data_IF_727016087145
#
_entry.id   IF_727016087145
#
_cell.length_a   1.000
_cell.length_b   1.000
_cell.length_c   1.000
_cell.angle_alpha   90.00
_cell.angle_beta   90.00
_cell.angle_gamma   90.00
#
_symmetry.space_group_name_H-M   'P 1'
#
loop_
_entity.id
_entity.type
_entity.pdbx_description
1 polymer ?
#
# COMPACT_ATOMS: atom_id res chain seq x y z
N UNK A 1 -27.99 82.40 42.94
CA UNK A 1 -27.80 81.57 42.46
C UNK A 1 -28.43 80.49 42.12
N UNK A 2 -28.39 80.63 40.79
CA UNK A 2 -29.39 79.77 39.65
C UNK A 2 -27.81 78.52 39.40
N UNK A 3 -28.68 77.32 39.53
CA UNK A 3 -27.86 75.80 39.19
C UNK A 3 -28.89 75.51 38.10
N UNK A 4 -29.08 75.71 37.08
CA UNK A 4 -29.78 74.93 35.87
C UNK A 4 -28.89 73.50 35.48
N UNK A 5 -29.88 72.03 36.09
CA UNK A 5 -29.68 71.23 35.94
C UNK A 5 -30.19 71.46 34.35
N UNK A 6 -28.91 70.74 33.09
CA UNK A 6 -29.65 70.16 31.73
C UNK A 6 -28.69 69.00 31.46
N UNK A 7 -29.73 67.46 31.87
CA UNK A 7 -29.26 66.77 31.25
C UNK A 7 -28.96 66.78 29.94
N UNK A 8 -28.37 65.87 29.49
CA UNK A 8 -27.90 65.78 27.99
C UNK A 8 -27.62 64.09 28.21
N UNK A 9 -28.57 63.57 26.98
CA UNK A 9 -28.59 62.14 26.45
C UNK A 9 -27.39 61.28 26.17
N UNK A 10 -26.50 60.66 26.84
CA UNK A 10 -25.78 59.88 26.24
C UNK A 10 -26.23 58.59 25.44
N UNK A 11 -26.45 58.71 24.34
CA UNK A 11 -26.77 57.01 23.09
C UNK A 11 -25.80 56.80 23.00
N UNK A 12 -24.91 55.96 23.71
CA UNK A 12 -24.07 54.69 23.28
C UNK A 12 -24.60 53.56 22.97
N UNK A 13 -25.06 53.82 21.31
CA UNK A 13 -25.77 53.02 20.21
C UNK A 13 -25.05 51.29 20.61
N UNK A 14 -26.00 50.84 20.88
CA UNK A 14 -25.69 49.12 20.89
C UNK A 14 -24.78 48.72 19.61
N UNK A 15 -23.92 48.32 19.77
CA UNK A 15 -23.22 47.67 18.64
C UNK A 15 -23.62 46.62 18.59
N UNK A 16 -24.68 46.24 17.62
CA UNK A 16 -24.92 44.87 17.10
C UNK A 16 -23.73 44.18 16.20
N UNK A 17 -23.14 43.10 16.75
CA UNK A 17 -22.23 42.31 16.06
C UNK A 17 -22.76 42.08 14.87
N UNK A 18 -22.24 41.87 13.74
CA UNK A 18 -22.72 42.05 12.14
C UNK A 18 -22.43 40.36 12.58
N UNK A 19 -23.88 39.51 11.84
CA UNK A 19 -23.95 38.21 11.69
C UNK A 19 -23.11 37.74 10.46
N UNK A 20 -21.85 36.96 11.02
CA UNK A 20 -21.23 36.39 10.02
C UNK A 20 -22.05 35.40 9.22
N UNK A 21 -22.67 35.20 8.78
CA UNK A 21 -23.52 34.45 8.18
C UNK A 21 -23.01 33.53 6.58
N UNK A 22 -21.59 34.69 6.19
CA UNK A 22 -20.60 33.79 5.32
C UNK A 22 -19.83 32.77 5.49
N UNK A 23 -19.01 33.00 6.65
CA UNK A 23 -18.05 32.38 7.51
C UNK A 23 -18.26 30.82 8.10
N UNK A 24 -19.35 30.69 8.44
CA UNK A 24 -20.03 29.80 9.31
C UNK A 24 -20.22 28.41 7.64
N UNK A 25 -20.86 29.16 6.82
CA UNK A 25 -20.87 28.12 5.29
C UNK A 25 -19.15 27.92 4.93
N UNK A 26 -18.61 28.93 5.05
CA UNK A 26 -17.28 28.44 4.31
C UNK A 26 -16.85 27.21 5.45
N UNK A 27 -17.04 27.16 6.77
CA UNK A 27 -16.36 26.26 7.54
C UNK A 27 -17.24 25.05 7.51
N UNK A 28 -18.58 25.32 7.42
CA UNK A 28 -19.26 24.05 6.96
C UNK A 28 -18.44 23.42 5.78
N UNK A 29 -18.70 23.77 4.66
CA UNK A 29 -17.50 23.61 3.48
C UNK A 29 -16.56 23.13 3.39
N UNK A 30 -15.61 23.70 4.08
CA UNK A 30 -14.27 23.00 4.34
C UNK A 30 -14.29 21.98 5.25
N UNK A 31 -15.11 21.70 6.20
CA UNK A 31 -15.61 20.24 6.57
C UNK A 31 -16.17 19.00 5.61
N UNK A 32 -16.25 19.24 5.18
CA UNK A 32 -17.43 18.42 4.21
C UNK A 32 -16.51 17.97 3.31
N UNK A 33 -15.47 18.78 2.39
CA UNK A 33 -14.73 18.61 1.42
C UNK A 33 -13.56 17.67 1.91
N UNK A 34 -13.38 18.43 3.48
CA UNK A 34 -12.02 17.47 4.23
C UNK A 34 -12.27 16.47 4.64
N UNK A 35 -13.55 16.09 4.89
CA UNK A 35 -13.87 14.68 5.29
C UNK A 35 -14.28 13.68 3.76
N UNK A 36 -14.81 14.36 2.83
CA UNK A 36 -14.70 13.58 1.17
C UNK A 36 -13.49 13.31 1.13
N UNK A 37 -12.40 13.88 0.78
CA UNK A 37 -10.96 13.84 1.14
C UNK A 37 -10.34 12.73 1.37
N UNK A 38 -10.49 12.53 2.68
CA UNK A 38 -10.40 11.50 3.94
C UNK A 38 -10.99 10.24 3.28
N UNK A 39 -12.38 10.60 2.89
CA UNK A 39 -13.34 9.14 2.65
C UNK A 39 -12.41 8.39 1.91
N UNK A 40 -12.62 9.49 0.68
CA UNK A 40 -12.08 9.01 -0.49
C UNK A 40 -10.48 8.06 -0.36
N UNK A 41 -9.53 8.75 0.17
CA UNK A 41 -8.13 8.08 0.36
C UNK A 41 -8.76 6.94 1.42
N UNK A 42 -9.48 6.82 2.02
CA UNK A 42 -9.44 5.27 3.49
C UNK A 42 -10.21 4.13 2.59
N UNK A 43 -11.48 4.84 1.15
CA UNK A 43 -11.95 4.00 0.24
C UNK A 43 -10.66 3.58 -0.74
N UNK A 44 -9.99 3.93 -1.53
CA UNK A 44 -8.48 3.81 -2.11
C UNK A 44 -7.23 2.67 -1.49
N UNK A 45 -7.28 3.01 -0.16
CA UNK A 45 -6.92 2.28 0.97
C UNK A 45 -6.98 0.62 0.94
N UNK A 46 -8.77 0.59 1.50
CA UNK A 46 -8.83 -0.75 1.26
C UNK A 46 -8.99 -1.20 0.25
N UNK A 47 -8.99 -0.41 -0.94
CA UNK A 47 -9.06 -1.61 -2.24
C UNK A 47 -8.30 -2.19 -2.51
N UNK A 48 -7.06 -1.01 -2.26
CA UNK A 48 -5.19 -1.77 -2.28
C UNK A 48 -5.14 -3.26 -1.27
N UNK A 49 -5.43 -2.84 -0.01
CA UNK A 49 -5.70 -4.05 1.16
C UNK A 49 -6.08 -5.37 0.66
N UNK A 50 -7.45 -5.15 0.46
CA UNK A 50 -8.19 -6.00 -0.01
C UNK A 50 -7.89 -6.60 -1.57
N UNK A 51 -7.28 -6.14 -2.40
CA UNK A 51 -6.87 -6.10 -3.44
C UNK A 51 -5.49 -7.35 -3.18
N UNK A 52 -4.35 -7.03 -2.66
CA UNK A 52 -3.09 -7.59 -1.78
C UNK A 52 -3.71 -9.21 -1.16
N UNK A 53 -4.92 -9.26 -0.56
CA UNK A 53 -5.62 -10.53 0.29
C UNK A 53 -6.08 -11.35 -1.32
N UNK A 54 -6.64 -10.92 -1.86
CA UNK A 54 -7.31 -11.58 -3.08
C UNK A 54 -5.68 -12.24 -3.94
N UNK A 55 -4.87 -11.18 -3.92
CA UNK A 55 -3.60 -11.98 -5.13
C UNK A 55 -3.00 -12.93 -4.38
N UNK A 56 -2.54 -12.76 -2.81
CA UNK A 56 -2.20 -13.57 -2.16
C UNK A 56 -2.58 -14.69 -2.16
N UNK A 57 -3.87 -14.93 -1.76
CA UNK A 57 -4.32 -16.24 -1.89
C UNK A 57 -4.76 -16.82 -3.69
N UNK A 58 -4.46 -16.13 -4.55
CA UNK A 58 -4.20 -16.65 -6.05
C UNK A 58 -2.95 -17.27 -6.10
N UNK A 59 -2.18 -16.72 -5.56
CA UNK A 59 -0.47 -17.04 -5.55
C UNK A 59 -0.23 -18.01 -4.07
N UNK A 60 -1.14 -18.66 -3.84
CA UNK A 60 -0.41 -19.00 -2.47
C UNK A 60 0.11 -20.55 -3.04
N UNK A 61 1.11 -21.43 -1.79
CA UNK A 61 1.51 -22.50 -2.66
C UNK A 61 0.71 -23.28 -2.06
N UNK A 62 0.44 -24.81 -2.80
CA UNK A 62 0.03 -25.87 -2.46
C UNK A 62 0.59 -26.86 -1.57
N UNK A 63 1.65 -26.81 -1.40
CA UNK A 63 2.47 -27.84 -0.81
C UNK A 63 3.14 -27.21 1.05
N UNK A 64 2.77 -25.78 1.01
CA UNK A 64 3.06 -25.24 2.54
C UNK A 64 1.79 -24.01 2.40
N UNK A 65 1.94 -23.20 3.79
CA UNK A 65 1.03 -22.05 4.11
C UNK A 65 1.64 -20.91 3.29
N UNK A 66 3.11 -20.98 2.37
CA UNK A 66 3.59 -19.49 2.18
C UNK A 66 2.00 -19.16 1.01
N UNK A 67 2.41 -17.82 1.32
CA UNK A 67 1.28 -16.26 0.29
C UNK A 67 2.57 -15.64 -0.27
N UNK A 68 2.24 -15.51 -1.40
CA UNK A 68 2.90 -14.55 -2.50
C UNK A 68 2.56 -13.58 -3.11
N UNK A 69 2.86 -12.26 -3.26
CA UNK A 69 1.97 -11.21 -4.04
C UNK A 69 2.25 -11.15 -5.35
N UNK A 70 3.03 -11.93 -5.73
CA UNK A 70 3.26 -12.38 -7.83
C UNK A 70 3.34 -13.62 -7.83
N UNK A 71 2.91 -14.01 -9.16
CA UNK A 71 3.29 -15.13 -9.60
C UNK A 71 4.73 -15.65 -9.91
N UNK A 72 5.52 -14.84 -10.05
CA UNK A 72 6.96 -15.21 -10.54
C UNK A 72 7.54 -15.37 -8.88
N UNK A 73 7.69 -15.27 -7.62
CA UNK A 73 7.66 -15.21 -6.21
C UNK A 73 7.11 -16.42 -5.96
N UNK A 74 6.11 -16.89 -6.46
CA UNK A 74 5.14 -18.17 -6.31
C UNK A 74 5.73 -19.54 -6.85
N UNK A 75 6.92 -19.02 -7.97
CA UNK A 75 7.30 -19.96 -9.09
C UNK A 75 8.60 -19.87 -8.32
N UNK A 76 9.54 -18.99 -8.22
CA UNK A 76 10.98 -19.21 -7.81
C UNK A 76 10.76 -19.97 -6.28
N UNK A 77 10.02 -19.70 -5.32
CA UNK A 77 9.76 -20.33 -4.25
C UNK A 77 9.40 -21.73 -4.30
N UNK A 78 8.44 -22.54 -5.62
CA UNK A 78 8.42 -23.82 -5.50
C UNK A 78 9.61 -24.55 -5.95
N UNK A 79 10.26 -23.59 -6.98
CA UNK A 79 11.89 -24.28 -7.36
C UNK A 79 12.91 -24.15 -6.50
N UNK A 80 12.68 -23.28 -5.49
CA UNK A 80 13.59 -23.37 -4.07
C UNK A 80 13.17 -24.74 -3.15
N UNK A 81 12.05 -24.60 -2.85
CA UNK A 81 11.72 -25.09 -1.47
C UNK A 81 11.02 -26.55 -1.63
N UNK A 82 10.64 -26.42 -3.04
CA UNK A 82 9.57 -27.81 -3.32
C UNK A 82 10.17 -28.68 -4.55
N UNK A 83 11.04 -28.41 -5.43
CA UNK A 83 11.70 -29.10 -6.16
C UNK A 83 12.53 -30.06 -6.07
N UNK A 84 12.32 -30.73 -6.23
CA UNK A 84 13.84 -31.27 -6.22
C UNK A 84 14.87 -31.40 -6.95
N UNK A 85 16.36 -31.37 -6.57
CA UNK A 85 17.19 -30.29 -7.04
C UNK A 85 18.02 -31.39 -8.01
N UNK A 86 18.46 -30.66 -9.26
CA UNK A 86 18.60 -31.13 -10.43
C UNK A 86 20.30 -31.76 -9.86
N UNK A 87 20.14 -33.06 -9.88
CA UNK A 87 22.01 -33.92 -9.50
C UNK A 87 22.25 -34.15 -10.59
N UNK A 88 24.30 -33.33 -10.78
CA UNK A 88 25.23 -33.57 -11.59
C UNK A 88 25.44 -35.20 -11.87
N UNK A 89 25.46 -35.73 -12.90
CA UNK A 89 25.38 -37.23 -12.99
C UNK A 89 27.17 -37.41 -12.27
N UNK A 90 28.08 -36.51 -13.15
CA UNK A 90 29.50 -36.71 -12.86
C UNK A 90 30.33 -36.41 -11.37
N UNK A 91 29.39 -35.40 -10.38
CA UNK A 91 30.13 -34.92 -9.11
C UNK A 91 28.69 -35.17 -8.21
N UNK A 92 27.71 -35.63 -8.67
CA UNK A 92 27.02 -35.76 -7.22
C UNK A 92 26.19 -34.78 -6.82
N UNK A 93 26.68 -32.97 -6.74
CA UNK A 93 25.92 -32.55 -6.07
C UNK A 93 24.39 -31.75 -7.19
N UNK A 94 23.78 -31.40 -5.91
CA UNK A 94 22.51 -31.09 -6.32
C UNK A 94 22.45 -29.49 -6.68
N UNK A 95 21.54 -29.61 -7.38
CA UNK A 95 21.31 -27.99 -7.89
C UNK A 95 19.80 -27.79 -7.49
N UNK A 96 19.32 -26.34 -7.36
CA UNK A 96 18.16 -25.85 -7.03
C UNK A 96 17.59 -25.70 -8.45
N UNK A 97 17.76 -25.48 -9.43
CA UNK A 97 17.98 -24.43 -10.58
C UNK A 97 18.53 -25.41 -11.65
N UNK A 98 18.09 -25.72 -12.40
CA UNK A 98 18.34 -26.54 -14.00
C UNK A 98 19.62 -25.54 -14.73
N UNK A 99 19.66 -24.41 -14.70
CA UNK A 99 20.39 -23.32 -15.36
C UNK A 99 21.62 -23.62 -14.38
N UNK A 100 21.94 -23.66 -13.10
CA UNK A 100 22.54 -23.78 -12.03
C UNK A 100 23.65 -25.02 -12.49
N UNK A 101 22.72 -25.92 -13.29
CA UNK A 101 23.33 -27.11 -12.90
C UNK A 101 24.00 -27.56 -14.85
N UNK A 102 23.46 -26.51 -15.26
CA UNK A 102 24.09 -26.66 -16.80
C UNK A 102 25.32 -25.63 -16.69
N UNK A 103 25.22 -24.73 -15.78
CA UNK A 103 26.72 -23.37 -15.49
C UNK A 103 27.29 -24.43 -15.31
N UNK A 104 27.40 -25.23 -13.67
CA UNK A 104 28.46 -26.19 -13.24
C UNK A 104 28.73 -26.84 -14.29
N UNK A 105 27.96 -28.07 -15.45
CA UNK A 105 28.61 -28.99 -16.53
C UNK A 105 29.31 -28.24 -17.26
N UNK A 106 29.01 -27.20 -17.54
CA UNK A 106 29.97 -26.35 -18.61
C UNK A 106 31.09 -25.58 -17.71
N UNK A 107 31.41 -25.26 -16.53
CA UNK A 107 32.28 -24.64 -15.80
C UNK A 107 33.60 -25.92 -15.19
N UNK A 108 32.37 -26.65 -14.83
CA UNK A 108 33.62 -27.88 -13.90
C UNK A 108 33.53 -29.25 -14.50
N UNK A 109 33.04 -29.44 -15.21
CA UNK A 109 32.65 -30.65 -16.23
C UNK A 109 33.04 -30.47 -17.65
N UNK A 110 32.98 -29.15 -18.54
CA UNK A 110 33.49 -29.40 -20.01
C UNK A 110 32.57 -29.97 -20.41
N UNK A 111 31.26 -30.34 -20.65
CA UNK A 111 30.96 -32.03 -21.48
C UNK A 111 30.81 -31.55 -22.74
N UNK A 112 31.60 -32.04 -23.33
CA UNK A 112 31.07 -33.27 -24.61
C UNK A 112 30.19 -33.59 -24.40
N UNK A 113 28.83 -32.91 -25.16
CA UNK A 113 27.16 -33.76 -24.97
C UNK A 113 27.59 -35.74 -24.79
N UNK A 114 26.23 -35.79 -24.41
CA UNK A 114 26.08 -37.58 -25.02
C UNK A 114 25.09 -37.51 -26.07
N UNK A 115 25.37 -37.52 -26.91
CA UNK A 115 24.37 -37.94 -28.17
C UNK A 115 23.82 -39.41 -27.62
N UNK A 116 21.97 -38.93 -27.75
CA UNK A 116 21.08 -39.94 -27.85
C UNK A 116 19.76 -39.50 -27.19
#
# INVERSE_FOLDING_TARGET
MFAMLVETPNKEKGRLKPKTMGMERISIIAKLTRGLIIGARLVIQLIQHVRLHIVQDINSCDKCPSKFNTRAELQDHILQVHREGAKCHLCGKVFSQRARLLTNLRLQHCTTEPES
#
